data_IF_854394055232
#
_entry.id   IF_854394055232
#
_cell.length_a   1.000
_cell.length_b   1.000
_cell.length_c   1.000
_cell.angle_alpha   90.00
_cell.angle_beta   90.00
_cell.angle_gamma   90.00
#
_symmetry.space_group_name_H-M   'P 1'
#
loop_
_entity.id
_entity.type
_entity.pdbx_description
1 polymer ?
#
# COMPACT_ATOMS: atom_id res chain seq x y z
N UNK A 1 -27.92 -20.90 68.89
CA UNK A 1 -26.84 -21.13 68.12
C UNK A 1 -27.02 -20.13 66.56
N UNK A 2 -28.14 -19.56 66.31
CA UNK A 2 -28.33 -18.95 64.95
C UNK A 2 -27.45 -17.75 64.49
N UNK A 3 -27.00 -17.15 65.59
CA UNK A 3 -26.20 -16.00 65.49
C UNK A 3 -24.75 -15.86 64.98
N UNK A 4 -24.30 -17.34 65.83
CA UNK A 4 -23.13 -17.66 65.37
C UNK A 4 -22.71 -18.27 64.12
N UNK A 5 -23.71 -19.22 63.05
CA UNK A 5 -23.77 -19.33 61.93
C UNK A 5 -23.35 -18.14 61.30
N UNK A 6 -24.80 -17.16 61.59
CA UNK A 6 -24.50 -15.99 60.14
C UNK A 6 -23.08 -15.12 60.33
N UNK A 7 -22.24 -15.03 61.66
CA UNK A 7 -21.33 -14.86 61.29
C UNK A 7 -20.01 -15.20 60.65
N UNK A 8 -20.16 -16.52 60.35
CA UNK A 8 -19.21 -17.71 59.74
C UNK A 8 -19.60 -17.47 58.35
N UNK A 9 -20.74 -17.52 57.86
CA UNK A 9 -21.03 -17.43 56.66
C UNK A 9 -21.01 -15.75 56.05
N UNK A 10 -21.23 -14.67 56.98
CA UNK A 10 -20.64 -13.45 56.44
C UNK A 10 -19.04 -13.89 56.03
N UNK A 11 -18.04 -14.28 56.87
CA UNK A 11 -16.80 -14.49 56.71
C UNK A 11 -16.19 -15.37 55.50
N UNK A 12 -17.36 -16.35 55.40
CA UNK A 12 -17.06 -17.37 54.32
C UNK A 12 -16.99 -16.41 53.31
N UNK A 13 -18.32 -15.37 53.29
CA UNK A 13 -18.69 -14.84 51.64
C UNK A 13 -18.02 -13.33 51.48
N UNK A 14 -17.20 -13.14 52.83
CA UNK A 14 -16.14 -12.03 52.77
C UNK A 14 -14.69 -12.02 52.42
N UNK A 15 -14.71 -13.55 52.70
CA UNK A 15 -13.36 -14.40 52.26
C UNK A 15 -13.51 -14.64 50.64
N UNK A 16 -14.45 -14.94 50.04
CA UNK A 16 -14.85 -15.47 48.83
C UNK A 16 -14.75 -14.65 47.99
N UNK A 17 -15.15 -13.32 48.19
CA UNK A 17 -15.19 -11.83 47.34
C UNK A 17 -13.84 -11.40 47.62
N UNK A 18 -12.90 -11.71 48.59
CA UNK A 18 -11.50 -11.27 48.24
C UNK A 18 -10.83 -11.98 47.74
N UNK A 19 -11.07 -13.16 47.80
CA UNK A 19 -9.81 -14.19 46.49
C UNK A 19 -10.47 -14.32 45.09
N UNK A 20 -11.88 -13.67 44.89
CA UNK A 20 -12.47 -13.30 43.69
C UNK A 20 -11.97 -11.86 43.22
N UNK A 21 -11.21 -11.52 43.88
CA UNK A 21 -10.55 -9.67 43.02
C UNK A 21 -9.67 -9.66 43.46
N UNK A 22 -8.00 -10.63 43.76
CA UNK A 22 -6.78 -10.60 43.80
C UNK A 22 -6.50 -10.81 42.37
N UNK A 23 -7.13 -11.03 41.11
CA UNK A 23 -6.15 -11.20 39.78
C UNK A 23 -6.68 -10.24 38.80
N UNK A 24 -6.76 -9.02 38.94
CA UNK A 24 -6.55 -8.13 38.29
C UNK A 24 -5.01 -8.68 37.26
N UNK A 25 -5.18 -9.78 36.56
CA UNK A 25 -4.00 -9.94 35.65
C UNK A 25 -3.86 -8.33 35.02
N UNK A 26 -2.60 -7.51 35.71
CA UNK A 26 -1.57 -7.57 34.46
C UNK A 26 -1.79 -8.33 33.16
N UNK A 27 -2.60 -8.45 32.64
CA UNK A 27 -1.91 -8.80 30.94
C UNK A 27 -0.67 -7.79 30.55
N UNK A 28 0.37 -8.45 31.10
CA UNK A 28 1.62 -7.85 30.78
C UNK A 28 1.87 -8.27 29.42
N UNK A 29 1.51 -7.61 27.85
CA UNK A 29 1.58 -7.79 27.03
C UNK A 29 2.71 -9.00 26.76
N UNK A 30 2.25 -10.52 26.56
CA UNK A 30 3.00 -11.05 26.39
C UNK A 30 3.89 -11.30 24.95
N UNK A 31 5.42 -11.42 25.62
CA UNK A 31 6.79 -11.49 24.61
C UNK A 31 6.49 -11.80 22.88
N UNK A 32 5.55 -12.85 23.08
CA UNK A 32 5.17 -13.73 22.15
C UNK A 32 4.18 -13.16 21.08
N UNK A 33 3.11 -12.23 21.92
CA UNK A 33 2.19 -10.70 21.24
C UNK A 33 2.91 -9.56 21.03
N UNK A 34 4.14 -8.89 21.51
CA UNK A 34 4.99 -8.41 20.73
C UNK A 34 5.74 -8.69 19.63
N UNK A 35 6.46 -10.36 19.42
CA UNK A 35 7.16 -10.41 18.47
C UNK A 35 6.14 -10.47 17.15
N UNK A 36 4.90 -11.02 17.51
CA UNK A 36 3.64 -11.61 16.26
C UNK A 36 3.82 -10.22 15.51
N UNK A 37 3.19 -9.05 16.34
CA UNK A 37 2.52 -7.40 16.14
C UNK A 37 4.21 -7.01 15.09
N UNK A 38 5.26 -7.14 15.78
CA UNK A 38 6.43 -6.57 15.05
C UNK A 38 6.61 -7.38 14.05
N UNK A 39 7.02 -8.65 13.68
CA UNK A 39 6.98 -9.61 12.20
C UNK A 39 5.93 -9.06 11.56
N UNK A 40 4.49 -8.87 12.40
CA UNK A 40 4.10 -7.94 11.10
C UNK A 40 4.04 -6.85 10.60
N UNK A 41 4.45 -5.85 11.39
CA UNK A 41 4.79 -4.58 10.72
C UNK A 41 5.78 -4.55 9.77
N UNK A 42 6.88 -5.64 10.43
CA UNK A 42 8.11 -5.74 9.62
C UNK A 42 7.77 -6.39 7.81
N UNK A 43 6.88 -6.93 7.84
CA UNK A 43 6.34 -7.87 6.74
C UNK A 43 5.47 -6.69 5.85
N UNK A 44 4.91 -5.76 6.79
CA UNK A 44 4.41 -4.73 6.06
C UNK A 44 4.76 -3.70 5.18
N UNK A 45 5.90 -3.40 6.21
CA UNK A 45 6.95 -2.40 5.74
C UNK A 45 7.82 -2.63 4.32
N UNK A 46 7.84 -3.76 4.01
CA UNK A 46 8.40 -4.90 2.90
C UNK A 46 7.62 -4.89 1.94
N UNK A 47 6.03 -4.88 2.12
CA UNK A 47 5.36 -5.09 1.08
C UNK A 47 5.14 -3.59 0.49
N UNK A 48 4.75 -2.49 1.51
CA UNK A 48 5.26 -0.68 0.86
C UNK A 48 6.46 -0.36 0.54
N UNK A 49 7.00 -1.27 0.56
CA UNK A 49 8.95 -0.80 -0.30
C UNK A 49 8.80 -1.74 -1.68
N UNK A 50 7.73 -2.83 -1.61
CA UNK A 50 7.47 -3.34 -3.08
C UNK A 50 6.97 -2.74 -3.47
N UNK A 51 5.85 -1.80 -3.49
CA UNK A 51 4.92 -1.08 -4.11
C UNK A 51 5.17 -0.10 -4.70
N UNK A 52 6.12 0.78 -3.52
CA UNK A 52 6.96 1.63 -4.04
C UNK A 52 8.16 1.53 -5.11
N UNK A 53 8.71 0.63 -5.13
CA UNK A 53 9.29 0.36 -6.26
C UNK A 53 8.35 -0.21 -7.34
N UNK A 54 7.69 -0.38 -7.92
CA UNK A 54 6.71 -0.86 -8.64
C UNK A 54 6.52 0.52 -9.17
N UNK A 55 6.04 1.55 -8.67
CA UNK A 55 5.69 2.55 -8.95
C UNK A 55 6.92 3.57 -9.13
N UNK A 56 7.71 3.46 -8.47
CA UNK A 56 8.77 4.26 -9.15
C UNK A 56 9.43 3.64 -10.93
N UNK A 57 9.15 2.59 -11.19
CA UNK A 57 9.99 1.76 -12.12
C UNK A 57 9.31 2.41 -13.35
N UNK A 58 7.39 2.37 -13.30
CA UNK A 58 7.02 3.80 -14.13
C UNK A 58 6.91 4.74 -14.10
N UNK A 59 7.66 5.25 -13.59
CA UNK A 59 8.31 6.67 -13.17
C UNK A 59 7.29 7.56 -12.36
N UNK A 60 6.43 7.04 -11.62
CA UNK A 60 5.71 7.83 -10.78
C UNK A 60 6.34 8.65 -9.56
N UNK A 61 5.93 9.83 -8.89
CA UNK A 61 6.64 10.58 -7.89
C UNK A 61 6.69 9.61 -6.70
N UNK A 62 7.24 8.90 -6.28
CA UNK A 62 7.40 8.40 -4.87
C UNK A 62 8.15 9.13 -3.76
N UNK A 63 8.42 10.15 -3.96
CA UNK A 63 9.53 10.82 -3.13
C UNK A 63 8.65 11.27 -1.46
N UNK A 64 7.25 11.13 -1.69
CA UNK A 64 6.17 11.58 -0.57
C UNK A 64 6.27 10.11 0.42
N UNK A 65 6.07 9.41 -0.51
CA UNK A 65 5.67 7.30 0.30
C UNK A 65 6.97 7.31 0.60
N UNK A 66 8.33 7.30 -0.04
CA UNK A 66 9.33 7.17 0.47
C UNK A 66 9.87 7.61 1.80
N UNK A 67 9.32 8.97 1.79
CA UNK A 67 9.52 10.02 3.83
C UNK A 67 8.26 9.45 4.46
N UNK A 68 7.52 8.76 4.21
CA UNK A 68 6.54 8.22 5.47
C UNK A 68 7.06 6.56 5.35
N UNK A 69 7.36 6.19 4.10
CA UNK A 69 8.02 4.30 4.57
C UNK A 69 9.40 4.77 5.90
N UNK A 70 10.09 5.83 5.20
CA UNK A 70 11.50 6.03 6.26
C UNK A 70 10.89 6.16 7.50
N UNK A 71 10.04 7.02 7.93
CA UNK A 71 9.58 7.64 9.06
C UNK A 71 8.97 6.09 9.87
N UNK A 72 7.88 4.83 8.80
CA UNK A 72 7.51 3.76 9.39
C UNK A 72 8.40 3.19 9.68
N UNK A 73 9.35 3.16 8.90
CA UNK A 73 10.56 2.42 9.22
C UNK A 73 11.77 2.69 10.82
N UNK A 74 11.76 4.07 10.97
CA UNK A 74 12.19 4.31 12.16
C UNK A 74 11.66 3.80 13.51
N UNK A 75 10.02 4.15 13.12
CA UNK A 75 9.08 3.46 14.07
C UNK A 75 9.18 2.19 14.74
N UNK A 76 9.56 1.36 13.47
CA UNK A 76 9.84 -0.52 13.61
C UNK A 76 11.08 -0.47 14.41
N UNK A 77 12.37 0.46 13.77
CA UNK A 77 13.12 0.07 14.89
C UNK A 77 13.26 0.69 15.86
N UNK A 78 12.36 1.51 16.82
CA UNK A 78 12.40 2.47 18.07
C UNK A 78 11.38 0.89 18.47
N UNK A 79 10.40 0.61 17.95
CA UNK A 79 9.59 -1.17 18.23
C UNK A 79 10.84 -2.38 18.80
N UNK A 80 11.35 -2.33 17.93
CA UNK A 80 12.60 -3.73 17.83
C UNK A 80 13.31 -3.20 19.15
N UNK A 81 13.47 -2.15 19.23
CA UNK A 81 14.47 -1.81 20.42
C UNK A 81 14.12 -1.82 21.86
N UNK A 82 12.75 -0.91 21.88
CA UNK A 82 11.65 -1.27 23.17
C UNK A 82 11.62 -2.42 23.18
N UNK A 83 11.35 -3.72 22.58
CA UNK A 83 11.30 -5.18 22.30
C UNK A 83 12.56 -5.84 22.93
N UNK A 84 14.14 -5.43 22.62
CA UNK A 84 14.89 -5.79 23.22
C UNK A 84 15.27 -5.32 24.60
N UNK A 85 14.59 -4.08 24.87
CA UNK A 85 14.38 -3.51 26.35
C UNK A 85 13.74 -4.45 27.45
N UNK A 86 13.45 -5.11 26.83
CA UNK A 86 11.49 -6.07 27.51
C UNK A 86 10.89 -4.98 27.56
N UNK A 87 10.54 -4.23 26.82
CA UNK A 87 9.44 -3.35 26.93
C UNK A 87 8.39 -3.66 25.73
N UNK A 88 7.94 -4.77 26.33
CA UNK A 88 6.79 -5.00 24.90
C UNK A 88 5.35 -4.30 25.13
N UNK A 89 5.20 -3.27 25.96
CA UNK A 89 4.57 -2.30 25.56
C UNK A 89 4.85 -1.07 24.62
N UNK A 90 5.54 -0.60 24.55
CA UNK A 90 5.80 0.37 24.10
C UNK A 90 6.52 -0.26 22.29
N UNK A 91 6.74 -1.48 22.37
CA UNK A 91 7.09 -2.39 21.22
C UNK A 91 6.19 -2.42 20.58
N UNK A 92 4.71 -2.96 20.96
CA UNK A 92 3.60 -2.87 20.43
C UNK A 92 2.42 -1.86 20.25
N UNK A 93 3.07 -0.77 20.36
CA UNK A 93 2.31 1.05 20.52
C UNK A 93 3.38 1.25 19.17
N UNK A 94 5.08 1.18 18.99
CA UNK A 94 5.52 1.22 18.00
C UNK A 94 5.17 0.78 16.36
N UNK A 95 5.05 -0.33 16.53
CA UNK A 95 4.72 -1.52 15.80
C UNK A 95 3.46 -1.06 15.26
N UNK A 96 2.46 -0.67 15.84
CA UNK A 96 1.14 -0.44 15.88
C UNK A 96 1.20 1.14 15.46
N UNK A 97 1.70 2.11 15.43
CA UNK A 97 1.77 3.14 14.66
C UNK A 97 2.69 3.14 13.32
N UNK A 98 3.52 2.32 13.53
CA UNK A 98 3.94 2.18 11.77
C UNK A 98 2.93 1.43 10.99
N UNK A 99 2.63 0.00 11.33
CA UNK A 99 1.04 -0.23 10.83
C UNK A 99 0.05 0.96 9.89
N UNK A 100 -0.45 1.64 11.35
CA UNK A 100 -1.50 3.05 10.96
C UNK A 100 -0.57 3.55 9.83
N UNK A 101 0.65 3.91 10.16
CA UNK A 101 1.27 5.00 8.99
C UNK A 101 1.27 3.96 7.68
N UNK A 102 1.19 3.02 7.15
CA UNK A 102 1.41 2.17 6.11
C UNK A 102 0.02 1.99 5.87
N UNK A 103 -1.17 2.28 6.74
CA UNK A 103 -2.67 1.67 6.27
C UNK A 103 -3.10 2.53 4.76
N UNK A 104 -3.35 1.94 3.73
CA UNK A 104 -3.54 2.75 2.77
C UNK A 104 -2.87 3.28 2.08
N UNK A 105 -1.29 2.95 2.27
CA UNK A 105 0.09 3.04 1.52
C UNK A 105 -0.19 1.88 0.27
N UNK A 106 -0.30 1.15 0.12
CA UNK A 106 -0.36 0.40 -1.35
C UNK A 106 -1.54 1.13 -2.15
N UNK A 107 -2.47 1.48 -1.56
CA UNK A 107 -3.62 2.06 -2.89
C UNK A 107 -2.98 3.64 -3.04
N UNK A 108 -2.48 4.12 -2.33
CA UNK A 108 -2.08 5.45 -2.58
C UNK A 108 -0.59 5.15 -3.84
N UNK A 109 0.14 4.43 -3.48
CA UNK A 109 1.34 3.98 -4.29
C UNK A 109 0.37 3.39 -5.94
N UNK A 110 -0.20 2.83 -5.94
CA UNK A 110 -1.07 2.39 -7.16
C UNK A 110 -1.74 3.38 -7.87
N UNK A 111 -2.12 4.28 -7.26
CA UNK A 111 -3.17 5.39 -7.96
C UNK A 111 -1.47 6.16 -8.77
N UNK A 112 -0.75 6.09 -7.59
CA UNK A 112 0.33 6.94 -8.19
C UNK A 112 1.12 6.33 -9.61
N UNK A 113 1.16 5.39 -9.47
CA UNK A 113 1.35 4.26 -11.06
C UNK A 113 0.23 4.33 -11.83
N UNK A 114 -1.15 4.38 -11.53
CA UNK A 114 -2.10 4.59 -12.84
C UNK A 114 -1.89 6.28 -13.11
N UNK A 115 -1.31 7.08 -12.10
CA UNK A 115 -1.90 8.42 -12.49
C UNK A 115 -0.42 8.66 -13.97
N UNK A 116 0.88 7.92 -13.52
CA UNK A 116 2.32 8.13 -14.17
C UNK A 116 1.49 7.45 -15.58
N UNK A 117 1.05 6.04 -15.45
CA UNK A 117 0.76 5.10 -16.58
C UNK A 117 -0.61 6.21 -17.52
N UNK A 118 -1.58 6.64 -17.12
CA UNK A 118 -2.35 7.17 -17.93
C UNK A 118 -1.48 8.93 -18.85
N UNK A 119 -0.84 9.56 -17.98
CA UNK A 119 0.01 10.80 -18.76
C UNK A 119 0.88 10.35 -19.73
N UNK A 120 1.40 9.23 -19.85
CA UNK A 120 2.82 8.21 -20.44
C UNK A 120 1.56 8.33 -21.43
N UNK A 121 0.27 7.42 -21.37
CA UNK A 121 -0.33 6.68 -22.63
C UNK A 121 -1.12 7.08 -23.51
N UNK A 122 -1.40 8.40 -23.20
CA UNK A 122 -2.51 9.32 -23.77
C UNK A 122 -1.69 10.22 -24.67
N UNK A 123 -0.47 10.28 -24.46
CA UNK A 123 0.64 10.77 -25.91
C UNK A 123 1.39 9.94 -26.79
N UNK A 124 1.35 8.81 -26.11
CA UNK A 124 1.63 7.51 -27.25
C UNK A 124 0.61 7.20 -28.43
N UNK A 125 -0.77 7.39 -27.57
CA UNK A 125 -2.20 6.33 -28.78
C UNK A 125 -2.37 7.66 -29.86
N UNK A 126 -2.29 8.99 -28.89
CA UNK A 126 -2.98 10.12 -29.99
C UNK A 126 -1.84 10.36 -31.56
N UNK A 127 -0.23 10.50 -30.99
CA UNK A 127 0.16 10.65 -32.03
C UNK A 127 0.47 9.52 -32.80
N UNK A 128 0.89 8.41 -32.35
CA UNK A 128 0.88 7.10 -33.38
C UNK A 128 -0.82 7.12 -34.45
N UNK A 129 -1.58 7.22 -33.83
CA UNK A 129 -3.07 7.23 -34.76
C UNK A 129 -3.12 8.57 -35.75
N UNK A 130 -2.53 9.60 -34.97
CA UNK A 130 -2.59 10.87 -36.24
C UNK A 130 -1.38 10.70 -37.38
N UNK A 131 -0.12 9.59 -37.42
CA UNK A 131 0.56 9.40 -37.73
C UNK A 131 0.08 8.22 -39.10
N UNK A 132 -0.09 7.27 -38.33
CA UNK A 132 -1.36 6.45 -39.33
C UNK A 132 -2.01 6.62 -40.36
N UNK A 133 -3.11 7.56 -39.70
CA UNK A 133 -3.77 8.35 -41.03
C UNK A 133 -3.29 9.25 -41.76
N UNK A 134 -2.47 9.74 -41.17
CA UNK A 134 -1.90 10.65 -42.38
C UNK A 134 -0.59 10.04 -43.36
N UNK A 135 -0.39 9.33 -43.36
CA UNK A 135 0.73 8.82 -44.30
C UNK A 135 -0.05 7.82 -45.26
N UNK A 136 -1.49 7.50 -44.52
CA UNK A 136 -2.91 6.71 -45.70
C UNK A 136 -3.09 7.29 -46.64
N UNK A 137 -3.54 8.69 -45.71
CA UNK A 137 -4.11 9.69 -47.20
C UNK A 137 -2.79 10.07 -48.03
N UNK A 138 -1.60 10.28 -47.65
CA UNK A 138 -0.80 10.86 -48.21
C UNK A 138 -0.38 9.70 -49.57
N UNK A 139 -0.27 8.38 -49.25
CA UNK A 139 -0.28 7.04 -50.13
C UNK A 139 -1.01 7.19 -51.13
N UNK A 140 -2.67 7.40 -50.45
CA UNK A 140 -3.70 6.83 -51.41
C UNK A 140 -3.97 8.23 -52.20
N UNK A 141 -3.16 9.64 -51.96
CA UNK A 141 -3.60 10.48 -52.97
C UNK A 141 -2.53 10.47 -53.61
N UNK A 142 -1.29 10.02 -53.49
CA UNK A 142 -0.47 9.60 -54.76
C UNK A 142 -0.60 8.60 -55.53
N UNK A 143 -1.14 7.52 -55.23
CA UNK A 143 -1.98 6.62 -56.38
C UNK A 143 -2.89 7.10 -57.10
N UNK A 144 -4.01 7.85 -56.62
CA UNK A 144 -5.12 8.44 -57.36
C UNK A 144 -4.42 9.51 -58.53
N UNK A 145 -3.42 10.42 -58.28
CA UNK A 145 -2.66 11.03 -58.72
C UNK A 145 -1.91 10.37 -60.14
N UNK A 146 -1.21 9.59 -60.04
CA UNK A 146 -0.46 8.77 -60.46
C UNK A 146 -1.27 7.59 -61.62
N UNK A 147 -2.48 7.44 -61.02
CA UNK A 147 -4.00 6.75 -61.77
C UNK A 147 -4.46 7.71 -63.32
N UNK A 148 -4.83 9.14 -62.74
CA UNK A 148 -5.11 10.05 -63.37
C UNK A 148 -4.45 10.52 -64.13
N UNK A 149 -2.61 10.45 -63.83
CA UNK A 149 -2.12 10.88 -65.10
C UNK A 149 -1.44 10.04 -66.33
N UNK A 150 -1.75 8.40 -65.84
CA UNK A 150 -1.56 7.30 -66.53
C UNK A 150 -3.00 7.01 -67.86
N UNK A 151 -4.13 7.21 -66.97
CA UNK A 151 -5.25 7.68 -68.02
C UNK A 151 -5.10 8.41 -69.13
N UNK A 152 -4.43 10.09 -68.80
CA UNK A 152 -4.49 11.29 -69.92
C UNK A 152 -3.14 10.72 -70.73
N UNK A 153 -2.12 10.30 -70.35
CA UNK A 153 -0.91 10.05 -71.42
C UNK A 153 -1.21 8.58 -72.23
N UNK A 154 -2.35 7.88 -72.18
CA UNK A 154 -2.87 6.69 -72.68
C UNK A 154 -3.67 7.46 -74.09
N UNK A 155 -4.55 7.97 -73.35
CA UNK A 155 -5.99 8.72 -74.06
C UNK A 155 -5.23 9.54 -75.18
N UNK A 156 -4.02 10.64 -74.93
CA UNK A 156 -3.61 10.76 -75.60
C UNK A 156 -2.89 10.48 -77.57
N UNK A 157 -2.59 9.18 -76.95
CA UNK A 157 -1.73 8.05 -78.41
C UNK A 157 -2.43 7.99 -78.80
N UNK A 158 -3.65 7.71 -79.26
CA UNK A 158 -4.68 6.93 -79.61
C UNK A 158 -5.46 8.20 -80.98
N UNK A 159 -5.49 8.95 -81.43
CA UNK A 159 -5.50 10.11 -81.90
C UNK A 159 -4.51 10.77 -83.06
#
# INVERSE_FOLDING_TARGET
MRSRFNRVFFFAVLVSVVVGCSVDAVLGVSEEEASTVLAAAEVNVVVCYSAVAEADEVGANVTALLTRLGEAGELLSLGELAFSEGDYDSALTYAGQSQEMLSGFVDEAHDLEELAFNEHYWSFTTDVLIFVVGTSVIVVGSIIVWLLLKKRTLGSVSK
#
